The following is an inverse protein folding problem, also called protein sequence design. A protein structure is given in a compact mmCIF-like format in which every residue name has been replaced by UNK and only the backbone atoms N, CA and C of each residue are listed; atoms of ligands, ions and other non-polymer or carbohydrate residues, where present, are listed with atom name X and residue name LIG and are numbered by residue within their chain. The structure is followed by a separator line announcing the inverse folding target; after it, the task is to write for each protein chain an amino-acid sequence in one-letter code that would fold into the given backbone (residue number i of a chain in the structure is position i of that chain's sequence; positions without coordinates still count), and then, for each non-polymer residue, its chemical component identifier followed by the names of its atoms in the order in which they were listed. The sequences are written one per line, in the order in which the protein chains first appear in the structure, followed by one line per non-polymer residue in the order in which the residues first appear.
data_IF_233102677384
#
_entry.id   IF_233102677384
#
_cell.length_a   1.000
_cell.length_b   1.000
_cell.length_c   1.000
_cell.angle_alpha   90.00
_cell.angle_beta   90.00
_cell.angle_gamma   90.00
#
_symmetry.space_group_name_H-M   'P 1'
#
loop_
_entity.id
_entity.type
_entity.pdbx_description
1 polymer ?
#
# COMPACT_ATOMS: atom_id res chain seq x y z
N UNK A 1 3.57 27.63 -25.52
CA UNK A 1 2.74 25.97 -25.26
C UNK A 1 2.13 26.42 -24.07
N UNK A 2 0.93 25.90 -23.90
CA UNK A 2 -0.36 25.55 -22.69
C UNK A 2 0.17 23.80 -22.91
N UNK A 3 0.76 23.50 -22.05
CA UNK A 3 0.89 21.65 -21.97
C UNK A 3 -0.93 21.53 -21.79
N UNK A 4 -0.93 21.10 -22.28
CA UNK A 4 -2.25 20.15 -22.19
C UNK A 4 -2.24 19.68 -21.03
N UNK A 5 -3.30 19.70 -19.79
CA UNK A 5 -3.58 19.14 -19.14
C UNK A 5 -4.02 17.76 -19.46
N UNK A 6 -3.40 16.84 -19.54
CA UNK A 6 -4.43 15.01 -19.99
C UNK A 6 -4.94 14.97 -18.15
N UNK A 7 -6.18 15.19 -18.46
CA UNK A 7 -6.96 14.69 -17.65
C UNK A 7 -7.12 13.13 -17.49
N UNK A 8 -6.19 12.90 -16.17
CA UNK A 8 -6.49 11.36 -15.69
C UNK A 8 -8.00 11.20 -15.34
N UNK A 9 -8.31 10.28 -15.75
CA UNK A 9 -9.76 10.06 -15.68
C UNK A 9 -9.26 8.80 -13.88
N UNK A 10 -10.30 9.33 -12.94
CA UNK A 10 -9.55 8.89 -11.55
C UNK A 10 -10.46 7.97 -11.45
N UNK A 11 -9.91 6.34 -11.27
CA UNK A 11 -10.44 5.20 -11.00
C UNK A 11 -11.15 5.28 -9.70
N UNK A 12 -11.17 5.97 -8.72
CA UNK A 12 -12.23 5.91 -7.75
C UNK A 12 -13.97 5.55 -8.15
N UNK A 13 -14.37 4.88 -7.04
CA UNK A 13 -15.39 3.85 -7.25
C UNK A 13 -15.15 2.72 -7.32
N UNK A 14 -16.43 1.93 -7.20
CA UNK A 14 -16.45 0.32 -7.20
C UNK A 14 -16.56 0.00 -8.44
N UNK A 15 -16.29 -1.38 -8.59
CA UNK A 15 -16.58 -2.19 -9.52
C UNK A 15 -16.90 -3.83 -9.29
N UNK A 16 -18.35 -3.96 -9.51
CA UNK A 16 -18.65 -4.89 -9.53
C UNK A 16 -17.35 -6.61 -10.49
N UNK A 17 -16.97 -7.22 -10.02
CA UNK A 17 -15.71 -7.57 -10.70
C UNK A 17 -16.43 -9.28 -11.10
N UNK A 18 -15.71 -9.96 -12.05
CA UNK A 18 -16.16 -11.54 -12.05
C UNK A 18 -16.34 -12.40 -11.68
N UNK A 19 -16.12 -12.84 -10.44
CA UNK A 19 -16.17 -12.99 -9.21
C UNK A 19 -17.48 -13.29 -8.31
N UNK A 20 -18.31 -12.18 -8.80
CA UNK A 20 -19.57 -11.71 -7.83
C UNK A 20 -19.82 -10.61 -7.09
N UNK A 21 -18.34 -10.16 -6.28
CA UNK A 21 -17.91 -9.18 -5.47
C UNK A 21 -17.58 -7.49 -5.89
N UNK A 22 -18.20 -6.92 -5.00
CA UNK A 22 -18.04 -5.34 -5.30
C UNK A 22 -16.71 -4.97 -4.47
N UNK A 23 -15.77 -4.85 -5.31
CA UNK A 23 -14.50 -3.63 -4.87
C UNK A 23 -14.01 -2.16 -5.27
N UNK A 24 -13.21 -1.96 -4.94
CA UNK A 24 -12.85 -0.51 -5.16
C UNK A 24 -11.65 0.13 -5.61
N UNK A 25 -12.08 0.86 -6.70
CA UNK A 25 -10.87 0.86 -7.76
C UNK A 25 -11.63 0.51 -9.00
N UNK A 26 -11.63 1.29 -9.66
CA UNK A 26 -12.40 0.77 -11.25
C UNK A 26 -10.86 -0.02 -12.31
N UNK A 27 -10.21 0.45 -12.05
CA UNK A 27 -8.79 -0.17 -12.94
C UNK A 27 -7.96 -0.80 -11.81
N UNK A 28 -8.71 -1.39 -11.27
CA UNK A 28 -7.88 -2.13 -9.46
C UNK A 28 -7.49 -0.99 -8.80
N UNK A 29 -6.65 -1.69 -7.33
CA UNK A 29 -6.00 -0.67 -6.57
C UNK A 29 -4.61 -1.10 -6.39
N UNK A 30 -3.92 -0.30 -5.23
CA UNK A 30 -2.40 -0.63 -5.65
C UNK A 30 -2.00 0.22 -4.03
N UNK A 31 -1.11 -0.17 -3.30
CA UNK A 31 -0.81 -0.09 -2.09
C UNK A 31 1.11 -0.64 -2.14
N UNK A 32 1.29 0.39 -1.14
CA UNK A 32 3.07 0.21 -0.57
C UNK A 32 3.68 0.24 0.94
N UNK A 33 4.47 -1.07 1.00
CA UNK A 33 4.56 -1.80 2.08
C UNK A 33 6.10 -0.83 2.43
N UNK A 34 6.32 -0.14 3.29
CA UNK A 34 7.77 0.93 3.19
C UNK A 34 8.25 -0.02 4.01
N UNK A 35 9.26 -0.19 4.12
CA UNK A 35 10.53 -1.52 5.17
C UNK A 35 11.69 -0.27 5.12
N UNK A 36 12.07 -0.51 6.47
CA UNK A 36 13.18 0.04 7.29
C UNK A 36 14.22 -1.17 7.69
N UNK A 37 15.61 -0.96 7.82
CA UNK A 37 16.02 -2.16 8.59
C UNK A 37 16.16 -1.68 9.76
N UNK A 38 16.44 -2.52 11.01
CA UNK A 38 17.10 -2.10 12.14
C UNK A 38 17.31 -3.30 12.96
N UNK A 39 18.19 -2.55 13.79
CA UNK A 39 19.32 -3.56 14.60
C UNK A 39 18.41 -4.93 14.95
N UNK A 40 17.37 -4.42 15.35
CA UNK A 40 15.93 -5.24 15.65
C UNK A 40 15.19 -6.68 15.00
N UNK A 41 15.77 -6.28 13.86
CA UNK A 41 15.17 -6.80 12.72
C UNK A 41 14.56 -6.01 11.32
N UNK A 42 13.79 -6.12 10.33
CA UNK A 42 12.96 -5.28 9.70
C UNK A 42 11.55 -4.99 10.50
N UNK A 43 11.00 -3.69 10.15
CA UNK A 43 9.83 -2.77 10.24
C UNK A 43 8.82 -2.49 9.08
N UNK A 44 7.94 -2.77 9.16
CA UNK A 44 7.15 -2.08 8.04
C UNK A 44 6.21 -0.50 8.55
N UNK A 45 5.97 0.09 7.70
CA UNK A 45 5.16 1.21 7.95
C UNK A 45 3.02 0.69 7.67
N UNK A 46 2.90 0.94 8.74
CA UNK A 46 1.41 0.49 8.53
C UNK A 46 0.78 2.08 8.82
N UNK A 47 -0.72 2.35 8.45
CA UNK A 47 -1.51 3.25 8.82
C UNK A 47 -3.00 2.12 9.44
N UNK A 48 -3.39 3.18 9.88
CA UNK A 48 -4.64 2.66 11.39
C UNK A 48 -5.89 3.56 10.07
N UNK A 49 -6.61 2.54 9.87
CA UNK A 49 -7.80 3.56 9.10
C UNK A 49 -8.82 4.24 9.73
N UNK A 50 -9.24 5.32 9.42
CA UNK A 50 -10.07 6.35 10.22
C UNK A 50 -11.72 4.81 10.72
N UNK A 51 -12.08 5.33 11.70
CA UNK A 51 -13.57 4.61 12.40
C UNK A 51 -14.60 5.20 11.31
N UNK A 52 -14.32 5.99 9.87
CA UNK A 52 -15.44 6.68 8.86
C UNK A 52 -15.00 6.15 7.85
N UNK A 53 -13.70 5.51 7.64
CA UNK A 53 -13.59 4.31 6.41
C UNK A 53 -13.96 3.40 6.36
N UNK A 54 -14.43 2.88 5.02
CA UNK A 54 -14.70 0.84 5.12
C UNK A 54 -13.88 0.44 6.06
N UNK A 55 -13.87 -0.63 6.22
CA UNK A 55 -13.01 -1.26 7.40
C UNK A 55 -12.16 -0.55 8.40
N UNK A 56 -13.14 0.47 8.67
CA UNK A 56 -12.03 1.45 9.90
C UNK A 56 -11.76 0.44 10.77
N UNK A 57 -10.94 1.32 11.68
CA UNK A 57 -10.40 0.54 12.92
C UNK A 57 -9.35 -0.54 12.64
N UNK A 58 -8.96 -0.64 11.03
CA UNK A 58 -7.76 -1.88 10.43
C UNK A 58 -6.78 -1.31 10.38
N UNK A 59 -5.85 -2.13 10.32
CA UNK A 59 -4.60 -1.29 9.97
C UNK A 59 -3.88 -2.09 8.60
N UNK A 60 -3.80 -1.54 7.79
CA UNK A 60 -3.40 -1.47 6.41
C UNK A 60 -2.19 -1.14 5.77
N UNK A 61 -1.17 -0.95 4.82
CA UNK A 61 -0.83 -0.54 3.97
C UNK A 61 -1.39 0.52 3.27
N UNK A 62 -0.20 1.79 3.26
CA UNK A 62 -1.25 3.19 2.46
C UNK A 62 -1.32 2.79 1.06
N UNK A 63 -2.08 3.12 0.74
CA UNK A 63 -3.23 2.47 -1.41
C UNK A 63 -4.32 2.96 -1.28
N UNK A 64 -4.46 2.98 -2.90
CA UNK A 64 -5.78 3.56 -3.37
C UNK A 64 -6.24 2.78 -4.50
N UNK A 65 -6.96 3.59 -5.24
CA UNK A 65 -7.30 3.23 -6.51
C UNK A 65 -6.46 3.18 -7.62
N UNK A 66 -6.15 2.41 -8.50
CA UNK A 66 -5.75 3.06 -10.00
C UNK A 66 -6.02 4.02 -10.72
N UNK A 67 -5.61 5.29 -10.94
CA UNK A 67 -5.91 6.22 -12.03
C UNK A 67 -6.17 4.97 -13.15
N UNK A 68 -6.77 5.49 -14.89
CA UNK A 68 -6.70 5.48 -16.43
C UNK A 68 -5.18 5.18 -16.75
N UNK A 69 -4.52 4.67 -17.18
CA UNK A 69 -3.14 5.16 -18.36
C UNK A 69 -2.21 5.12 -16.65
N UNK A 70 -2.02 4.81 -15.43
CA UNK A 70 -1.51 4.79 -14.20
C UNK A 70 -0.70 3.45 -14.05
N UNK A 71 0.65 3.16 -13.80
CA UNK A 71 0.94 2.25 -13.37
C UNK A 71 0.58 1.73 -11.85
N UNK A 72 0.62 0.35 -11.79
CA UNK A 72 0.31 0.00 -10.07
C UNK A 72 1.21 0.49 -9.13
N UNK A 73 2.51 0.78 -9.48
CA UNK A 73 3.13 1.59 -8.87
C UNK A 73 3.40 2.91 -8.52
N UNK A 74 2.98 3.33 -9.54
CA UNK A 74 2.73 4.91 -9.86
C UNK A 74 1.53 5.03 -8.78
N UNK A 75 0.23 4.74 -9.00
CA UNK A 75 -0.92 4.72 -8.07
C UNK A 75 -0.52 4.40 -6.73
N UNK A 76 0.08 3.68 -6.37
CA UNK A 76 1.27 3.17 -4.87
C UNK A 76 1.59 4.54 -4.72
N UNK A 77 2.90 5.14 -4.94
CA UNK A 77 3.41 5.84 -4.90
C UNK A 77 2.44 7.63 -4.59
N UNK A 78 1.34 7.75 -5.46
CA UNK A 78 0.70 9.03 -5.79
C UNK A 78 -0.14 8.68 -4.45
N UNK A 79 -1.23 7.82 -4.01
CA UNK A 79 -2.04 7.37 -2.84
C UNK A 79 -0.95 7.68 -1.72
N UNK A 80 -0.07 6.79 -1.48
CA UNK A 80 0.90 7.10 -0.39
C UNK A 80 0.95 8.12 0.17
N UNK A 81 1.33 9.41 -1.06
CA UNK A 81 2.29 10.19 -0.54
C UNK A 81 0.92 10.93 -0.29
N UNK A 82 -0.36 11.36 -0.50
CA UNK A 82 -1.22 11.92 0.15
C UNK A 82 -2.10 11.29 1.58
N UNK A 83 -1.72 10.13 1.44
CA UNK A 83 -2.15 9.77 3.21
C UNK A 83 -0.75 9.39 4.28
N UNK A 84 -0.11 9.31 3.72
CA UNK A 84 1.11 9.38 4.76
C UNK A 84 2.26 10.23 4.55
N UNK A 85 2.62 10.66 3.29
CA UNK A 85 3.83 11.51 2.74
C UNK A 85 4.55 10.47 1.86
N UNK A 86 5.43 11.40 1.24
CA UNK A 86 6.50 10.94 0.11
C UNK A 86 7.98 9.99 0.68
N UNK A 87 8.17 8.77 0.33
CA UNK A 87 9.25 8.66 1.19
C UNK A 87 10.72 9.46 1.17
N UNK A 88 11.66 9.51 2.06
CA UNK A 88 12.67 10.33 1.61
C UNK A 88 14.12 9.52 1.09
N UNK A 89 14.47 10.17 -0.01
CA UNK A 89 15.52 9.52 -0.65
C UNK A 89 16.42 9.50 -0.11
N UNK A 90 17.65 8.65 -0.09
CA UNK A 90 17.25 7.30 -1.17
C UNK A 90 16.16 6.32 -1.03
N UNK A 91 15.38 5.62 -1.51
CA UNK A 91 14.59 4.65 -1.80
C UNK A 91 14.85 3.79 -2.74
N UNK A 92 14.62 2.00 -2.60
CA UNK A 92 14.45 1.74 -3.26
C UNK A 92 13.11 0.62 -3.51
N UNK A 93 12.47 -0.09 -5.13
CA UNK A 93 11.43 -0.74 -5.40
C UNK A 93 11.78 -1.76 -4.90
N UNK A 94 11.27 -2.85 -4.22
CA UNK A 94 12.43 -4.41 -3.87
C UNK A 94 11.50 -5.06 -4.98
N UNK A 95 10.07 -5.74 -4.64
CA UNK A 95 9.42 -6.18 -5.56
C UNK A 95 8.26 -5.99 -5.36
N UNK A 96 6.96 -6.90 -6.02
CA UNK A 96 5.17 -6.47 -6.26
C UNK A 96 4.89 -7.88 -5.77
N UNK A 97 3.57 -7.98 -5.02
CA UNK A 97 2.57 -8.64 -4.88
C UNK A 97 1.65 -8.38 -5.31
N UNK A 98 0.93 -9.26 -6.39
CA UNK A 98 -0.02 -9.37 -6.77
C UNK A 98 -1.21 -10.21 -6.50
N UNK A 99 -2.69 -9.54 -5.76
CA UNK A 99 -3.75 -9.94 -4.91
C UNK A 99 -4.64 -9.90 -6.59
N UNK A 100 -4.66 -11.00 -7.27
CA UNK A 100 -5.94 -11.25 -8.29
C UNK A 100 -6.79 -11.95 -7.97
N UNK A 101 -7.98 -11.71 -7.24
CA UNK A 101 -9.03 -12.76 -6.82
C UNK A 101 -10.00 -12.89 -8.25
N UNK A 102 -10.05 -11.85 -8.94
CA UNK A 102 -10.87 -11.69 -9.96
C UNK A 102 -10.33 -11.45 -11.65
N UNK A 103 -10.71 -11.80 -12.50
CA UNK A 103 -10.04 -11.82 -13.73
C UNK A 103 -9.64 -10.17 -14.51
N UNK A 104 -10.47 -8.94 -13.68
CA UNK A 104 -11.43 -7.90 -14.12
C UNK A 104 -10.40 -7.12 -13.00
N UNK A 105 -10.30 -7.43 -11.80
CA UNK A 105 -9.61 -6.88 -10.86
C UNK A 105 -8.25 -7.27 -10.13
N UNK A 106 -7.03 -6.25 -9.29
CA UNK A 106 -6.58 -6.85 -8.35
C UNK A 106 -5.44 -5.80 -8.08
N UNK A 107 -5.16 -5.92 -6.24
CA UNK A 107 -4.13 -5.19 -5.76
C UNK A 107 -3.14 -5.83 -5.75
N UNK A 108 -1.82 -4.64 -6.26
CA UNK A 108 -0.73 -4.60 -6.29
C UNK A 108 -0.30 -4.10 -5.30
N UNK A 109 0.62 -5.04 -4.24
CA UNK A 109 1.53 -4.35 -2.93
C UNK A 109 2.81 -3.75 -3.88
N UNK A 110 3.58 -3.11 -3.47
CA UNK A 110 4.77 -2.32 -3.45
C UNK A 110 5.56 -2.77 -2.60
N UNK A 111 6.83 -3.57 -2.89
CA UNK A 111 7.55 -3.59 -1.43
C UNK A 111 8.86 -2.32 -1.73
N UNK A 112 8.72 -1.39 -0.85
CA UNK A 112 9.77 -0.30 -1.02
C UNK A 112 10.74 0.07 0.09
N UNK A 113 12.13 -0.16 0.38
CA UNK A 113 12.84 0.01 1.31
C UNK A 113 13.54 1.29 1.15
N UNK A 114 13.38 1.92 2.20
CA UNK A 114 13.85 3.55 2.80
C UNK A 114 14.91 3.56 3.72
N UNK A 115 15.56 4.34 3.67
CA UNK A 115 16.97 4.52 4.67
C UNK A 115 16.42 5.16 6.07
N UNK A 116 15.30 5.86 6.49
CA UNK A 116 14.84 6.76 7.22
C UNK A 116 13.46 6.68 7.66
N UNK A 117 12.96 6.14 8.79
CA UNK A 117 11.69 6.34 8.91
C UNK A 117 10.65 7.96 8.66
N UNK A 118 9.91 7.42 8.23
CA UNK A 118 9.14 8.83 8.08
C UNK A 118 7.64 8.91 7.77
N UNK A 119 6.84 9.74 7.44
CA UNK A 119 5.74 9.66 7.58
C UNK A 119 4.73 10.13 8.64
N UNK A 120 3.41 10.17 8.58
CA UNK A 120 2.46 11.03 9.53
C UNK A 120 0.97 10.93 8.81
N UNK A 121 -0.04 10.77 9.54
CA UNK A 121 -1.54 11.24 9.49
C UNK A 121 -1.90 12.52 8.51
N UNK A 122 -1.48 12.16 7.37
CA UNK A 122 -1.78 13.58 6.36
C UNK A 122 -3.42 14.17 5.87
N UNK A 123 -4.39 13.12 6.20
CA UNK A 123 -5.66 13.18 5.70
C UNK A 123 -6.69 12.15 6.89
N UNK A 124 -8.04 12.61 6.58
CA UNK A 124 -8.80 12.36 7.33
C UNK A 124 -9.53 10.74 7.06
N UNK A 125 -8.52 10.24 6.25
CA UNK A 125 -8.88 9.01 6.36
C UNK A 125 -8.01 7.86 7.22
N UNK A 126 -7.38 8.29 7.40
CA UNK A 126 -5.72 8.02 8.27
C UNK A 126 -5.47 8.38 9.72
N UNK A 127 -6.16 7.47 10.48
CA UNK A 127 -5.96 8.06 11.91
C UNK A 127 -4.74 8.13 13.04
N UNK A 128 -3.93 7.14 12.20
CA UNK A 128 -2.34 6.78 13.11
C UNK A 128 -1.32 6.39 11.82
N UNK A 129 -0.07 6.43 11.99
CA UNK A 129 0.86 5.48 11.20
C UNK A 129 1.80 5.38 11.99
N UNK A 130 2.43 3.98 12.08
CA UNK A 130 3.11 3.30 13.11
C UNK A 130 4.04 2.53 11.64
N UNK A 131 5.41 2.29 12.34
CA UNK A 131 6.56 1.13 11.80
C UNK A 131 6.47 0.24 13.29
N UNK A 132 5.82 -1.06 12.56
CA UNK A 132 5.67 -1.89 13.36
C UNK A 132 6.87 -3.42 12.67
N UNK A 133 7.50 -3.68 13.86
CA UNK A 133 8.26 -4.99 13.39
C UNK A 133 7.23 -5.90 13.01
N UNK A 134 7.92 -6.62 12.00
CA UNK A 134 7.39 -8.06 11.02
C UNK A 134 6.60 -8.42 12.19
N UNK A 135 7.33 -9.52 13.16
CA UNK A 135 6.54 -10.59 14.20
C UNK A 135 5.53 -9.97 14.63
N UNK A 136 5.32 -8.40 14.58
CA UNK A 136 4.05 -7.89 15.22
C UNK A 136 3.01 -7.78 14.51
N UNK A 137 3.28 -7.16 12.86
CA UNK A 137 2.40 -7.37 12.23
C UNK A 137 0.85 -8.10 12.83
N UNK A 138 1.13 -9.58 13.22
CA UNK A 138 0.13 -10.54 13.23
C UNK A 138 -0.98 -10.32 14.36
N UNK A 139 0.01 -9.16 15.26
CA UNK A 139 -0.64 -9.07 16.63
C UNK A 139 -2.07 -8.08 16.26
N UNK A 140 -2.02 -7.22 15.45
CA UNK A 140 -2.89 -6.27 14.54
C UNK A 140 -3.75 -6.73 14.08
N UNK A 141 -5.06 -6.07 14.46
CA UNK A 141 -6.37 -6.02 13.57
C UNK A 141 -6.10 -5.34 12.48
N UNK A 142 -5.80 -6.82 11.77
CA UNK A 142 -5.50 -6.09 9.73
C UNK A 142 -6.93 -5.91 8.79
N UNK A 143 -6.56 -5.18 7.88
CA UNK A 143 -7.77 -4.77 6.82
C UNK A 143 -7.62 -5.98 6.55
N UNK A 144 -8.81 -6.58 6.26
CA UNK A 144 -9.43 -8.04 5.48
C UNK A 144 -8.43 -8.35 4.16
N UNK A 145 -8.37 -7.56 3.18
CA UNK A 145 -7.53 -7.65 2.11
C UNK A 145 -6.35 -7.16 2.14
N UNK A 146 -5.19 -6.40 3.23
CA UNK A 146 -4.61 -6.73 3.58
C UNK A 146 -3.74 -8.15 4.12
N UNK A 147 -4.39 -8.37 5.31
CA UNK A 147 -4.54 -9.68 5.59
C UNK A 147 -4.23 -10.78 4.76
N UNK A 148 -4.85 -10.78 3.54
CA UNK A 148 -5.13 -11.82 2.52
C UNK A 148 -3.47 -11.86 1.88
N UNK A 149 -3.02 -10.49 2.15
CA UNK A 149 -1.77 -10.10 1.04
C UNK A 149 -0.60 -10.26 1.68
N UNK A 150 -0.62 -10.13 3.29
CA UNK A 150 0.51 -10.38 4.22
C UNK A 150 1.18 -11.64 4.40
N UNK A 151 0.99 -12.43 4.34
CA UNK A 151 1.96 -13.83 4.07
C UNK A 151 2.95 -13.83 3.14
N UNK A 152 2.74 -13.45 1.68
CA UNK A 152 3.06 -13.43 0.70
C UNK A 152 4.37 -12.17 0.65
N UNK A 153 3.50 -10.52 0.88
CA UNK A 153 4.26 -9.70 1.43
C UNK A 153 5.35 -9.46 2.45
N UNK A 154 5.06 -10.34 3.32
CA UNK A 154 6.49 -10.68 4.45
C UNK A 154 7.43 -11.44 3.67
N UNK A 155 6.63 -12.48 3.22
CA UNK A 155 8.11 -13.05 2.25
C UNK A 155 9.17 -12.10 1.65
N UNK A 156 8.60 -11.63 0.99
CA UNK A 156 9.43 -10.67 0.20
C UNK A 156 10.11 -9.88 1.04
N UNK A 157 9.35 -8.73 2.46
CA UNK A 157 10.50 -8.46 3.00
C UNK A 157 11.14 -9.21 4.02
N UNK A 158 11.25 -10.44 4.59
CA UNK A 158 12.64 -10.80 5.10
C UNK A 158 13.15 -11.49 3.82
N UNK A 159 13.03 -11.68 2.72
CA UNK A 159 14.51 -11.54 1.76
C UNK A 159 15.35 -10.38 1.30
N UNK A 160 14.89 -9.40 2.02
CA UNK A 160 15.77 -7.85 1.97
C UNK A 160 16.70 -8.05 2.51
N UNK A 161 16.17 -8.93 3.97
CA UNK A 161 17.76 -9.11 4.88
C UNK A 161 18.77 -9.95 4.56
N UNK A 162 18.48 -11.03 3.53
CA UNK A 162 19.16 -11.92 3.53
C UNK A 162 20.51 -11.69 2.09
N UNK A 163 19.93 -10.65 1.32
CA UNK A 163 20.21 -10.10 0.34
C UNK A 163 21.41 -8.96 0.51
N UNK A 164 21.79 -8.71 1.87
CA UNK A 164 22.26 -6.99 2.27
C UNK A 164 24.03 -7.91 3.07
N UNK A 165 23.97 -9.55 3.50
CA UNK A 165 24.81 -10.36 3.64
C UNK A 165 25.90 -10.60 2.32
#
# INVERSE_FOLDING_TARGET
MVRGMVLRRSGDGFLRCSDGRTRWGRFGAAGVIFVIQDDGGPEVMLQLRSKMAHEGGTWSCPGGAIDRGETPFEAALRESAEEVGSPPEPWRHIADHVFAPAIDWSYTTAVVEVGERFGASLNFETTDVRWVPVPAVDHLQLHPGFATSWPSVRKIVEQIELAAE
#
